data_IF_607666406702
#
_entry.id   IF_607666406702
#
_cell.length_a   1.000
_cell.length_b   1.000
_cell.length_c   1.000
_cell.angle_alpha   90.00
_cell.angle_beta   90.00
_cell.angle_gamma   90.00
#
_symmetry.space_group_name_H-M   'P 1'
#
loop_
_entity.id
_entity.type
_entity.pdbx_description
1 polymer ?
#
# COMPACT_ATOMS: atom_id res chain seq x y z
N UNK A 1 -31.16 19.11 2.88
CA UNK A 1 -30.48 18.93 1.98
C UNK A 1 -28.77 17.91 1.95
N UNK A 2 -29.16 16.49 2.01
CA UNK A 2 -28.65 15.09 2.64
C UNK A 2 -27.57 15.39 1.89
N UNK A 3 -26.56 15.46 3.11
CA UNK A 3 -24.91 15.22 3.07
C UNK A 3 -24.48 13.35 2.60
N UNK A 4 -24.17 13.23 1.52
CA UNK A 4 -23.48 12.22 0.94
C UNK A 4 -22.73 11.76 2.07
N UNK A 5 -23.25 10.23 2.76
CA UNK A 5 -22.71 9.54 3.64
C UNK A 5 -21.37 8.83 3.28
N UNK A 6 -20.52 8.48 4.42
CA UNK A 6 -19.52 7.10 4.50
C UNK A 6 -20.40 6.21 3.42
N UNK A 7 -21.59 5.50 4.11
CA UNK A 7 -21.87 4.34 2.65
C UNK A 7 -22.34 4.67 1.37
N UNK A 8 -23.13 5.79 1.26
CA UNK A 8 -23.05 6.18 -0.27
C UNK A 8 -21.29 6.77 -0.86
N UNK A 9 -20.90 6.80 -0.24
CA UNK A 9 -19.67 6.93 -0.95
C UNK A 9 -18.78 5.78 -1.30
N UNK A 10 -19.13 5.02 -0.22
CA UNK A 10 -18.44 3.46 -0.42
C UNK A 10 -19.42 2.45 -1.78
N UNK A 11 -20.42 2.36 -1.89
CA UNK A 11 -21.26 2.08 -2.79
C UNK A 11 -21.10 2.44 -4.15
N UNK A 12 -20.56 4.12 -4.18
CA UNK A 12 -20.38 4.71 -5.70
C UNK A 12 -18.80 4.02 -6.02
N UNK A 13 -17.50 4.44 -5.10
CA UNK A 13 -16.61 3.34 -5.05
C UNK A 13 -16.64 1.92 -5.46
N UNK A 14 -17.56 0.85 -5.07
CA UNK A 14 -17.68 -0.03 -5.72
C UNK A 14 -18.09 -0.28 -6.77
N UNK A 15 -18.93 0.36 -7.30
CA UNK A 15 -19.21 0.38 -8.79
C UNK A 15 -18.16 1.43 -9.32
N UNK A 16 -17.15 2.01 -9.02
CA UNK A 16 -16.29 2.57 -10.03
C UNK A 16 -15.45 1.77 -9.91
N UNK A 17 -14.97 0.60 -9.00
CA UNK A 17 -14.08 -0.46 -9.05
C UNK A 17 -14.49 -1.55 -10.01
N UNK A 18 -16.01 -1.86 -10.23
CA UNK A 18 -16.07 -2.38 -11.05
C UNK A 18 -15.71 -2.57 -12.57
N UNK A 19 -15.77 -0.70 -12.59
CA UNK A 19 -16.08 -0.11 -14.15
C UNK A 19 -14.16 -0.41 -14.12
N UNK A 20 -13.51 0.70 -13.61
CA UNK A 20 -11.86 0.20 -13.62
C UNK A 20 -11.48 -0.67 -13.69
N UNK A 21 -11.86 -1.78 -12.22
CA UNK A 21 -11.02 -2.65 -12.16
C UNK A 21 -10.41 -2.56 -10.81
N UNK A 22 -9.70 -3.09 -9.95
CA UNK A 22 -8.91 -3.33 -9.12
C UNK A 22 -7.13 -2.67 -9.62
N UNK A 23 -6.77 -3.62 -10.60
CA UNK A 23 -5.52 -3.13 -11.27
C UNK A 23 -5.73 -1.82 -11.63
N UNK A 24 -6.44 -1.37 -12.55
CA UNK A 24 -5.87 0.77 -12.78
C UNK A 24 -6.30 1.71 -11.34
N UNK A 25 -6.47 1.14 -10.77
CA UNK A 25 -6.68 2.13 -9.26
C UNK A 25 -5.22 1.57 -8.24
N UNK A 26 -5.09 0.42 -8.52
CA UNK A 26 -3.73 -0.06 -7.93
C UNK A 26 -2.31 0.76 -8.61
N UNK A 27 -2.71 0.78 -10.10
CA UNK A 27 -1.61 1.74 -11.06
C UNK A 27 -1.40 2.69 -10.56
N UNK A 28 -2.46 3.42 -10.61
CA UNK A 28 -2.67 4.93 -10.26
C UNK A 28 -2.09 5.13 -8.83
N UNK A 29 -2.44 4.52 -7.78
CA UNK A 29 -1.91 4.42 -6.56
C UNK A 29 -0.66 4.94 -6.53
N UNK A 30 0.11 3.37 -7.12
CA UNK A 30 1.53 3.39 -6.90
C UNK A 30 2.23 4.83 -7.62
N UNK A 31 1.84 4.86 -9.05
CA UNK A 31 2.65 6.11 -9.47
C UNK A 31 2.35 7.87 -8.52
N UNK A 32 1.04 7.55 -7.67
CA UNK A 32 0.50 8.97 -6.64
C UNK A 32 1.60 8.64 -5.72
N UNK A 33 1.71 7.22 -5.36
CA UNK A 33 2.40 7.06 -3.69
C UNK A 33 3.89 7.23 -3.77
N UNK A 34 4.35 7.06 -5.06
CA UNK A 34 5.95 7.21 -5.34
C UNK A 34 6.01 8.43 -5.57
N UNK A 35 4.92 9.36 -5.91
CA UNK A 35 5.25 11.09 -6.65
C UNK A 35 4.97 11.64 -5.19
N UNK A 36 4.43 11.24 -4.24
CA UNK A 36 4.17 11.83 -2.75
C UNK A 36 4.97 11.38 -2.30
N UNK A 37 6.05 10.07 -2.13
CA UNK A 37 6.95 9.53 -1.35
C UNK A 37 8.09 10.60 -1.61
N UNK A 38 8.44 10.99 -3.30
CA UNK A 38 9.54 11.49 -3.89
C UNK A 38 9.62 13.28 -3.38
N UNK A 39 8.49 13.49 -3.30
CA UNK A 39 8.02 14.99 -3.15
C UNK A 39 8.08 15.14 -1.45
N UNK A 40 7.72 14.33 -0.52
CA UNK A 40 8.06 14.58 0.79
C UNK A 40 9.37 14.66 1.13
N UNK A 41 9.95 13.41 0.43
CA UNK A 41 11.68 13.59 0.81
C UNK A 41 12.65 14.58 0.00
N UNK A 42 12.02 15.32 -0.94
CA UNK A 42 13.06 16.88 -1.35
C UNK A 42 12.33 17.45 -0.73
N UNK A 43 11.17 17.71 0.12
CA UNK A 43 10.76 18.84 1.21
C UNK A 43 11.20 18.50 2.26
N UNK A 44 12.03 17.56 3.03
CA UNK A 44 12.95 16.82 4.00
C UNK A 44 14.40 17.52 3.53
N UNK A 45 15.01 17.42 2.61
CA UNK A 45 16.15 17.85 2.08
C UNK A 45 16.43 18.79 2.05
N UNK A 46 15.01 19.44 1.12
CA UNK A 46 15.37 21.06 1.18
C UNK A 46 14.84 22.29 2.41
N UNK A 47 14.62 21.00 3.64
CA UNK A 47 13.98 21.95 4.98
C UNK A 47 15.08 21.35 6.26
N UNK A 48 16.37 20.33 6.03
CA UNK A 48 16.87 19.78 6.94
C UNK A 48 18.35 19.86 6.36
N UNK A 49 18.79 20.87 5.99
CA UNK A 49 20.34 21.45 6.17
C UNK A 49 20.75 21.51 7.58
N UNK A 50 19.86 21.32 8.57
CA UNK A 50 19.81 20.80 10.06
C UNK A 50 19.39 19.62 10.36
N UNK A 51 20.17 18.65 11.14
CA UNK A 51 19.91 17.56 11.50
C UNK A 51 19.55 15.90 10.65
N UNK A 52 20.69 15.60 10.87
CA UNK A 52 21.32 14.37 10.50
C UNK A 52 19.97 13.37 10.68
N UNK A 53 19.42 12.71 9.91
CA UNK A 53 18.26 11.31 10.29
C UNK A 53 18.94 10.59 8.99
N UNK A 54 19.15 9.09 9.03
CA UNK A 54 19.22 8.05 8.10
C UNK A 54 17.88 7.38 7.81
N UNK A 55 17.78 6.72 6.85
CA UNK A 55 16.74 6.51 6.00
C UNK A 55 15.70 5.39 6.13
N UNK A 56 14.46 5.84 6.03
CA UNK A 56 13.00 5.09 6.98
C UNK A 56 12.82 4.20 5.61
N UNK A 57 13.29 2.84 5.54
CA UNK A 57 12.41 1.66 5.02
C UNK A 57 11.89 1.50 4.31
N UNK A 58 12.58 0.55 3.47
CA UNK A 58 12.12 -0.16 2.20
C UNK A 58 12.25 -1.33 2.78
N UNK A 59 11.54 -1.30 3.60
CA UNK A 59 10.64 -2.91 3.99
C UNK A 59 9.30 -3.40 3.96
N UNK A 60 8.57 -4.17 2.56
CA UNK A 60 7.73 -4.59 2.15
C UNK A 60 7.75 -4.95 1.17
N UNK A 61 8.68 -6.14 0.92
CA UNK A 61 8.85 -7.28 -0.48
C UNK A 61 9.03 -8.41 0.19
N UNK A 62 9.30 -8.94 1.33
CA UNK A 62 9.87 -10.36 2.09
C UNK A 62 8.38 -10.89 2.82
N UNK A 63 7.21 -10.49 2.63
CA UNK A 63 5.92 -11.53 3.14
C UNK A 63 4.59 -11.73 2.18
N UNK A 64 5.41 -12.61 0.90
CA UNK A 64 4.65 -13.31 0.05
C UNK A 64 4.84 -14.83 0.34
N UNK A 65 6.54 -15.17 0.50
CA UNK A 65 7.52 -16.45 -0.07
C UNK A 65 7.42 -17.12 1.14
N UNK A 66 7.35 -16.93 2.63
CA UNK A 66 7.81 -17.67 3.55
C UNK A 66 6.18 -18.17 4.80
N UNK A 67 5.72 -18.11 3.97
CA UNK A 67 4.01 -19.12 4.25
C UNK A 67 3.64 -20.41 3.51
N UNK A 68 4.47 -20.54 2.61
CA UNK A 68 4.19 -21.91 1.46
C UNK A 68 4.93 -22.91 2.07
N UNK A 69 6.40 -22.73 3.02
CA UNK A 69 6.85 -23.87 3.15
C UNK A 69 6.87 -24.81 4.20
N UNK A 70 6.24 -23.71 5.35
CA UNK A 70 6.29 -23.94 7.27
C UNK A 70 5.01 -24.92 6.88
N UNK A 71 3.92 -25.61 6.13
CA UNK A 71 2.91 -26.25 6.08
C UNK A 71 2.99 -27.79 5.56
N UNK A 72 4.62 -28.08 4.55
CA UNK A 72 4.82 -29.65 5.02
C UNK A 72 5.17 -30.20 5.47
N UNK A 73 5.41 -29.92 6.67
CA UNK A 73 6.48 -30.35 8.18
C UNK A 73 5.12 -30.83 9.31
N UNK A 74 3.99 -30.16 9.05
CA UNK A 74 2.98 -30.74 10.19
C UNK A 74 2.47 -32.01 8.99
N UNK A 75 2.20 -32.57 7.92
CA UNK A 75 1.46 -33.96 7.85
C UNK A 75 2.20 -34.67 7.65
N UNK A 76 3.66 -35.05 8.22
CA UNK A 76 4.67 -36.21 8.16
C UNK A 76 4.68 -36.64 9.68
N UNK A 77 4.29 -35.85 10.63
CA UNK A 77 4.28 -36.50 11.70
C UNK A 77 3.06 -36.83 12.87
N UNK A 78 2.12 -36.90 11.92
CA UNK A 78 0.62 -37.30 12.42
C UNK A 78 0.22 -38.60 11.23
N UNK A 79 0.98 -39.03 10.72
CA UNK A 79 0.65 -40.54 9.73
C UNK A 79 1.55 -41.15 9.56
#
# INVERSE_FOLDING_TARGET
MGSIGAPELIVIALIALLLFGAGRIADIGKGLGQGIKNFKQGLKEAGDEDEDEKPAKAEKSEKAEKKKEAKKEEAAEEA
#
